data_IF_987998014334
#
_entry.id   IF_987998014334
#
_cell.length_a   1.000
_cell.length_b   1.000
_cell.length_c   1.000
_cell.angle_alpha   90.00
_cell.angle_beta   90.00
_cell.angle_gamma   90.00
#
_symmetry.space_group_name_H-M   'P 1'
#
loop_
_entity.id
_entity.type
_entity.pdbx_description
1 polymer ?
#
# COMPACT_ATOMS: atom_id res chain seq x y z
N UNK A 1 7.61 27.66 4.20
CA UNK A 1 8.46 26.24 5.30
C UNK A 1 8.77 25.87 4.02
N UNK A 2 9.94 25.38 3.96
CA UNK A 2 11.03 24.45 2.82
C UNK A 2 10.12 23.18 2.73
N UNK A 3 9.76 22.74 1.77
CA UNK A 3 9.46 21.13 1.50
C UNK A 3 10.91 20.34 1.30
N UNK A 4 11.02 19.43 2.29
CA UNK A 4 12.30 18.50 1.73
C UNK A 4 11.93 17.73 0.76
N UNK A 5 12.83 17.51 -0.36
CA UNK A 5 12.99 16.42 -0.95
C UNK A 5 14.18 15.88 -0.97
N UNK A 6 13.73 14.51 -1.18
CA UNK A 6 15.11 13.73 -1.19
C UNK A 6 15.72 13.14 -2.86
N UNK A 7 16.25 13.16 -2.87
CA UNK A 7 17.09 12.64 -4.82
C UNK A 7 18.20 11.88 -4.32
N UNK A 8 18.07 10.61 -5.06
CA UNK A 8 18.94 9.45 -5.01
C UNK A 8 19.00 8.29 -6.10
N UNK A 9 19.70 8.00 -6.48
CA UNK A 9 20.25 6.79 -7.27
C UNK A 9 20.50 5.52 -6.74
N UNK A 10 18.91 4.84 -6.39
CA UNK A 10 18.69 3.20 -5.68
C UNK A 10 19.56 1.99 -6.80
N UNK A 11 20.50 1.86 -5.70
CA UNK A 11 21.63 0.01 -6.59
C UNK A 11 21.30 -1.03 -5.97
N UNK A 12 21.35 -2.48 -6.91
CA UNK A 12 20.98 -3.44 -6.82
C UNK A 12 21.34 -3.92 -5.22
N UNK A 13 20.16 -4.79 -4.72
CA UNK A 13 20.33 -5.17 -3.13
C UNK A 13 19.87 -3.45 -2.40
N UNK A 14 19.98 -2.52 -2.11
CA UNK A 14 19.67 -1.71 -1.32
C UNK A 14 17.96 -1.69 -1.21
N UNK A 15 17.58 -1.20 -0.27
CA UNK A 15 16.86 -1.03 0.82
C UNK A 15 15.93 0.30 0.56
N UNK A 16 14.73 0.56 0.46
CA UNK A 16 14.19 2.26 0.79
C UNK A 16 12.92 2.13 1.70
N UNK A 17 13.11 2.77 2.86
CA UNK A 17 11.82 2.56 2.54
C UNK A 17 11.02 3.94 3.28
N UNK A 18 10.04 4.36 2.47
CA UNK A 18 8.96 5.27 2.33
C UNK A 18 8.14 5.56 3.32
N UNK A 19 7.87 6.57 4.52
CA UNK A 19 7.01 6.47 5.20
C UNK A 19 5.66 7.07 4.63
N UNK A 20 4.50 6.83 5.26
CA UNK A 20 3.47 6.98 4.80
C UNK A 20 2.85 8.04 4.78
N UNK A 21 2.00 8.40 3.30
CA UNK A 21 1.98 9.95 2.77
C UNK A 21 2.65 10.36 2.01
N UNK A 22 4.43 10.20 1.98
CA UNK A 22 5.32 10.21 1.15
C UNK A 22 4.90 10.52 -0.31
N UNK A 23 4.77 11.52 -1.21
CA UNK A 23 4.53 11.40 -2.90
C UNK A 23 6.12 11.19 -3.04
N UNK A 24 6.19 9.69 -4.00
CA UNK A 24 7.45 9.42 -4.35
C UNK A 24 7.62 8.89 -6.12
N UNK A 25 8.16 8.80 -7.12
CA UNK A 25 8.60 8.73 -7.81
C UNK A 25 9.87 8.03 -8.20
N UNK A 26 9.85 6.87 -9.61
CA UNK A 26 11.10 6.54 -9.98
C UNK A 26 11.01 6.73 -11.31
N UNK A 27 12.45 6.60 -12.01
CA UNK A 27 12.88 6.62 -13.04
C UNK A 27 14.29 5.51 -13.51
N UNK A 28 14.21 4.64 -13.88
CA UNK A 28 14.86 3.58 -14.45
C UNK A 28 15.74 3.93 -15.70
N UNK A 29 17.32 4.42 -15.34
CA UNK A 29 17.97 4.75 -16.14
C UNK A 29 18.48 3.75 -16.69
N UNK A 30 18.16 2.25 -16.87
CA UNK A 30 18.59 0.68 -17.31
C UNK A 30 17.42 0.07 -17.13
N UNK A 31 17.31 -1.28 -17.99
CA UNK A 31 16.23 -2.25 -17.15
C UNK A 31 16.57 -2.47 -15.75
N UNK A 32 15.28 -2.22 -15.05
CA UNK A 32 15.49 -2.93 -13.76
C UNK A 32 14.49 -3.39 -13.41
N UNK A 33 14.57 -4.08 -12.65
CA UNK A 33 13.58 -4.93 -11.68
C UNK A 33 13.63 -4.42 -10.03
N UNK A 34 12.46 -3.97 -9.50
CA UNK A 34 12.65 -3.72 -8.11
C UNK A 34 11.06 -3.92 -7.59
N UNK A 35 11.12 -5.02 -6.28
CA UNK A 35 9.67 -5.44 -5.29
C UNK A 35 9.79 -4.15 -4.62
N UNK A 36 8.33 -3.99 -4.85
CA UNK A 36 8.08 -3.04 -3.55
C UNK A 36 6.33 -3.78 -2.82
N UNK A 37 6.91 -3.52 -1.60
CA UNK A 37 5.64 -3.87 -0.52
C UNK A 37 5.55 -3.04 0.58
N UNK A 38 4.44 -2.98 0.88
CA UNK A 38 3.87 -2.08 2.23
C UNK A 38 3.71 -3.09 3.52
N UNK A 39 4.26 -2.72 4.04
CA UNK A 39 4.41 -3.28 5.55
C UNK A 39 3.74 -2.48 6.44
N UNK A 40 2.96 -3.17 7.06
CA UNK A 40 2.57 -2.97 8.84
C UNK A 40 2.66 -3.79 9.64
N UNK A 41 2.82 -2.92 10.82
CA UNK A 41 3.11 -3.32 12.38
C UNK A 41 2.48 -2.73 13.23
N UNK A 42 2.59 -2.93 14.48
CA UNK A 42 2.16 -2.68 15.75
C UNK A 42 2.51 -0.90 16.14
N UNK A 43 3.72 -0.58 15.32
CA UNK A 43 4.28 0.98 15.67
C UNK A 43 3.86 1.89 14.17
N UNK A 44 3.07 1.33 12.96
CA UNK A 44 2.56 2.14 12.04
C UNK A 44 1.18 1.58 12.03
N UNK A 45 0.78 0.74 12.48
CA UNK A 45 -0.67 0.15 12.02
C UNK A 45 -2.38 1.20 12.64
N UNK A 46 -2.32 2.46 13.30
CA UNK A 46 -2.99 3.39 13.07
C UNK A 46 -2.73 4.47 11.72
N UNK A 47 -1.66 4.54 11.66
CA UNK A 47 -1.54 5.64 10.26
C UNK A 47 -2.05 4.99 8.79
N UNK A 48 -1.84 3.81 9.10
CA UNK A 48 -2.37 2.80 7.96
C UNK A 48 -3.86 2.98 7.95
N UNK A 49 -4.64 2.34 8.82
CA UNK A 49 -5.79 2.53 9.33
C UNK A 49 -6.51 3.19 8.86
N UNK A 50 -6.16 4.57 9.38
CA UNK A 50 -7.13 5.70 9.48
C UNK A 50 -6.84 6.33 7.64
N UNK A 51 -5.65 5.97 6.55
CA UNK A 51 -5.32 5.97 5.43
C UNK A 51 -6.46 5.54 4.97
N UNK A 52 -6.75 3.91 5.20
CA UNK A 52 -7.64 2.82 4.58
C UNK A 52 -9.10 3.15 5.02
N UNK A 53 -9.62 4.09 5.90
CA UNK A 53 -10.78 4.36 6.50
C UNK A 53 -11.04 5.59 5.55
N UNK A 54 -10.20 6.24 5.41
CA UNK A 54 -10.35 7.96 4.85
C UNK A 54 -10.30 7.05 3.15
N UNK A 55 -9.56 6.36 2.38
CA UNK A 55 -9.70 5.87 1.18
C UNK A 55 -10.86 5.63 0.89
N UNK A 56 -11.79 4.80 1.71
CA UNK A 56 -12.63 4.17 1.56
C UNK A 56 -14.37 4.39 2.12
N UNK A 57 -13.74 5.42 2.73
CA UNK A 57 -15.55 6.24 3.08
C UNK A 57 -16.36 5.24 4.32
N UNK A 58 -15.57 4.50 5.30
CA UNK A 58 -16.17 3.35 6.04
C UNK A 58 -16.52 3.93 7.51
N UNK A 59 -15.50 4.60 7.58
CA UNK A 59 -16.17 5.22 9.07
C UNK A 59 -17.72 5.79 9.57
N UNK A 60 -18.19 6.01 9.31
CA UNK A 60 -19.72 6.18 9.56
C UNK A 60 -20.28 4.47 10.06
N UNK A 61 -19.61 3.38 9.77
CA UNK A 61 -19.55 2.36 9.67
C UNK A 61 -18.67 1.69 11.14
N UNK A 62 -17.86 2.23 11.41
CA UNK A 62 -16.78 1.87 12.61
C UNK A 62 -18.25 1.75 13.49
N UNK A 63 -17.74 0.55 14.85
CA UNK A 63 -18.72 0.47 15.61
C UNK A 63 -18.00 1.77 16.70
N UNK A 64 -18.97 2.24 17.81
CA UNK A 64 -18.83 2.70 18.93
C UNK A 64 -17.41 2.58 19.51
N UNK A 65 -17.65 1.27 19.83
CA UNK A 65 -16.52 0.22 20.81
C UNK A 65 -15.11 0.56 19.91
N UNK A 66 -14.60 1.18 18.95
CA UNK A 66 -13.57 0.79 17.62
C UNK A 66 -12.04 0.64 18.57
N UNK A 67 -12.56 1.93 18.72
CA UNK A 67 -10.60 2.77 19.45
C UNK A 67 -10.85 2.09 20.83
N UNK A 68 -11.27 1.49 21.51
CA UNK A 68 -10.90 0.26 23.12
C UNK A 68 -10.57 -1.13 21.99
N UNK A 69 -11.00 -1.47 21.15
CA UNK A 69 -10.52 -2.37 20.44
C UNK A 69 -8.60 -2.86 20.65
N UNK A 70 -8.37 -4.22 20.36
CA UNK A 70 -7.42 -4.44 20.73
C UNK A 70 -6.66 -4.03 19.46
N UNK A 71 -5.35 -3.55 18.91
CA UNK A 71 -4.94 -3.28 17.24
C UNK A 71 -5.11 -4.66 16.55
N UNK A 72 -5.05 -5.92 16.72
CA UNK A 72 -5.83 -6.78 15.52
C UNK A 72 -7.55 -7.10 15.37
N UNK A 73 -7.91 -6.70 16.22
CA UNK A 73 -9.49 -6.24 16.24
C UNK A 73 -9.65 -5.01 15.27
N UNK A 74 -9.30 -3.99 15.64
CA UNK A 74 -9.19 -2.53 14.79
C UNK A 74 -8.81 -3.32 13.52
N UNK A 75 -8.24 -3.84 13.00
CA UNK A 75 -8.04 -4.30 11.83
C UNK A 75 -8.53 -5.81 11.10
N UNK A 76 -9.22 -6.37 12.09
CA UNK A 76 -10.18 -7.09 11.44
C UNK A 76 -11.48 -6.36 11.21
N UNK A 77 -12.16 -5.35 11.89
CA UNK A 77 -13.24 -4.53 11.75
C UNK A 77 -12.87 -3.74 10.44
N UNK A 78 -12.16 -2.95 10.71
CA UNK A 78 -11.72 -2.19 9.07
C UNK A 78 -11.54 -3.00 8.14
N UNK A 79 -11.07 -4.29 8.24
CA UNK A 79 -11.17 -5.31 6.73
C UNK A 79 -12.37 -5.49 6.50
N UNK A 80 -12.99 -5.68 7.30
CA UNK A 80 -14.73 -6.62 7.40
C UNK A 80 -15.69 -5.32 6.51
N UNK A 81 -15.33 -4.20 6.55
CA UNK A 81 -15.89 -3.22 6.33
C UNK A 81 -15.60 -2.92 5.16
N UNK A 82 -14.79 -3.25 4.45
CA UNK A 82 -14.12 -2.66 2.65
C UNK A 82 -15.32 -3.04 1.95
N UNK A 83 -15.85 -2.26 1.03
CA UNK A 83 -16.81 -2.43 -0.25
C UNK A 83 -16.19 -3.56 -0.75
N UNK A 84 -16.99 -4.57 -1.12
CA UNK A 84 -16.62 -5.86 -2.16
C UNK A 84 -16.24 -5.12 -3.81
N UNK A 85 -16.50 -3.68 -3.98
CA UNK A 85 -15.84 -3.24 -5.36
C UNK A 85 -14.78 -2.87 -5.32
N UNK A 86 -13.91 -2.64 -4.27
CA UNK A 86 -12.31 -2.32 -3.67
C UNK A 86 -11.31 -3.71 -3.78
N UNK A 87 -12.65 -4.88 -3.04
CA UNK A 87 -11.51 -5.94 -3.00
C UNK A 87 -11.66 -6.83 -4.71
N UNK A 88 -12.71 -6.40 -5.00
CA UNK A 88 -12.44 -7.12 -6.87
C UNK A 88 -12.01 -5.98 -7.27
N UNK A 89 -11.19 -5.14 -7.25
CA UNK A 89 -10.47 -3.81 -8.15
C UNK A 89 -9.53 -4.27 -7.69
N UNK A 90 -9.19 -4.92 -6.19
CA UNK A 90 -7.67 -5.51 -6.05
C UNK A 90 -7.71 -6.62 -6.80
N UNK A 91 -8.13 -7.45 -6.60
CA UNK A 91 -8.34 -8.80 -7.63
C UNK A 91 -7.84 -8.59 -8.91
N UNK A 92 -8.30 -7.44 -9.81
CA UNK A 92 -7.91 -7.49 -10.76
C UNK A 92 -6.92 -7.08 -11.44
N UNK A 93 -6.42 -5.72 -10.61
CA UNK A 93 -4.75 -5.37 -10.73
C UNK A 93 -4.16 -6.27 -10.49
N UNK A 94 -4.10 -7.42 -9.47
CA UNK A 94 -3.23 -8.57 -9.12
C UNK A 94 -3.26 -9.54 -10.66
N UNK A 95 -4.15 -9.76 -11.38
CA UNK A 95 -4.10 -10.15 -12.49
C UNK A 95 -3.76 -9.49 -13.79
N UNK A 96 -4.04 -8.10 -13.55
CA UNK A 96 -3.52 -7.41 -15.19
C UNK A 96 -1.71 -7.27 -14.61
N UNK A 97 -1.19 -6.88 -13.73
CA UNK A 97 0.17 -7.28 -13.38
C UNK A 97 0.67 -8.56 -13.66
N UNK A 98 0.15 -9.89 -13.33
CA UNK A 98 0.53 -11.24 -13.52
C UNK A 98 0.55 -11.24 -14.98
N UNK A 99 -0.71 -10.82 -15.88
CA UNK A 99 -0.37 -11.39 -16.98
C UNK A 99 0.83 -9.94 -17.85
N UNK A 100 0.76 -9.26 -17.74
CA UNK A 100 2.10 -8.23 -18.23
C UNK A 100 3.81 -9.08 -17.75
N UNK A 101 3.72 -9.36 -16.89
CA UNK A 101 4.59 -10.68 -16.37
C UNK A 101 4.60 -11.94 -17.42
N UNK A 102 3.52 -12.39 -17.66
CA UNK A 102 3.87 -13.62 -18.32
C UNK A 102 3.59 -13.62 -19.58
N UNK A 103 3.47 -12.16 -19.97
CA UNK A 103 3.37 -11.89 -21.10
C UNK A 103 4.87 -11.58 -21.75
N UNK A 104 5.76 -11.01 -21.06
CA UNK A 104 6.71 -10.77 -20.98
C UNK A 104 7.82 -11.34 -21.16
N UNK A 105 7.61 -12.69 -20.68
CA UNK A 105 8.86 -14.11 -21.07
C UNK A 105 8.67 -14.43 -22.17
N UNK A 106 7.37 -14.22 -23.68
CA UNK A 106 7.41 -14.35 -24.42
C UNK A 106 7.77 -13.85 -25.68
N UNK A 107 8.51 -12.80 -25.40
CA UNK A 107 9.05 -11.71 -26.24
C UNK A 107 10.79 -12.02 -26.22
N UNK A 108 11.60 -13.00 -25.55
CA UNK A 108 12.92 -13.17 -25.98
C UNK A 108 13.12 -14.39 -26.76
#
# INVERSE_FOLDING_TARGET
MSHFTLEFEQKAGELLFIPTGWAHQAYNLEESLAISSQFMNRNNYKSVLEEVIQCTGVESRLPHTYLTLTPEEQVKVVMSLLPESVLDSAKRSNEEVRERLMCGENSL
#
